data_IF_565584508730
#
_entry.id   IF_565584508730
#
_cell.length_a   1.000
_cell.length_b   1.000
_cell.length_c   1.000
_cell.angle_alpha   90.00
_cell.angle_beta   90.00
_cell.angle_gamma   90.00
#
_symmetry.space_group_name_H-M   'P 1'
#
loop_
_entity.id
_entity.type
_entity.pdbx_description
1 polymer ?
#
# COMPACT_ATOMS: atom_id res chain seq x y z
N UNK A 1 6.44 37.34 -30.41
CA UNK A 1 5.49 36.65 -30.15
C UNK A 1 5.63 35.05 -29.68
N UNK A 2 6.11 34.74 -28.53
CA UNK A 2 6.29 33.50 -27.89
C UNK A 2 5.40 32.29 -28.65
N UNK A 3 6.09 31.23 -28.89
CA UNK A 3 5.22 30.19 -29.96
C UNK A 3 5.50 28.97 -28.79
N UNK A 4 4.48 28.55 -27.84
CA UNK A 4 3.82 27.73 -26.96
C UNK A 4 3.95 26.64 -27.73
N UNK A 5 5.35 25.81 -27.67
CA UNK A 5 6.00 24.27 -27.77
C UNK A 5 4.63 23.37 -26.79
N UNK A 6 3.62 22.91 -27.12
CA UNK A 6 2.55 21.95 -26.59
C UNK A 6 3.86 20.60 -26.72
N UNK A 7 4.44 20.38 -26.05
CA UNK A 7 4.87 18.68 -26.03
C UNK A 7 3.71 17.89 -26.03
N UNK A 8 3.18 17.22 -26.71
CA UNK A 8 2.44 16.31 -26.98
C UNK A 8 2.71 15.25 -25.94
N UNK A 9 2.19 15.19 -24.48
CA UNK A 9 2.56 14.48 -24.10
C UNK A 9 2.10 12.50 -24.53
N UNK A 10 2.69 11.87 -24.52
CA UNK A 10 2.61 10.69 -25.48
C UNK A 10 2.21 10.28 -23.87
N UNK A 11 0.03 10.10 -23.47
CA UNK A 11 0.41 9.12 -22.43
C UNK A 11 0.91 7.93 -22.14
N UNK A 12 1.31 7.39 -21.13
CA UNK A 12 1.57 5.62 -21.19
C UNK A 12 0.21 5.01 -21.57
N UNK A 13 0.28 4.33 -22.72
CA UNK A 13 -0.64 2.90 -22.56
C UNK A 13 -0.14 2.07 -21.43
N UNK A 14 -0.62 2.70 -20.13
CA UNK A 14 -0.40 1.86 -19.28
C UNK A 14 -1.66 0.90 -18.89
N UNK A 15 -1.35 -0.06 -19.45
CA UNK A 15 -1.89 -1.47 -18.86
C UNK A 15 -2.11 -1.26 -17.39
N UNK A 16 -3.47 -1.77 -17.18
CA UNK A 16 -3.60 -2.04 -15.74
C UNK A 16 -3.07 -3.11 -14.95
N UNK A 17 -1.72 -3.00 -14.92
CA UNK A 17 -1.08 -3.98 -14.81
C UNK A 17 -0.28 -3.57 -13.05
N UNK A 18 -0.51 -4.76 -12.15
CA UNK A 18 0.64 -4.47 -11.20
C UNK A 18 2.15 -4.04 -11.62
N UNK A 19 2.45 -2.49 -11.08
CA UNK A 19 3.64 -2.17 -11.53
C UNK A 19 4.78 -2.54 -10.79
N UNK A 20 5.04 -2.81 -9.85
CA UNK A 20 5.72 -2.67 -8.43
C UNK A 20 6.11 -3.03 -7.28
N UNK A 21 6.09 -3.49 -6.10
CA UNK A 21 6.60 -3.36 -4.90
C UNK A 21 7.67 -3.01 -4.44
N UNK A 22 8.33 -2.37 -3.76
CA UNK A 22 9.64 -2.05 -3.04
C UNK A 22 9.53 -1.96 -1.52
N UNK A 23 9.84 -3.88 -1.23
CA UNK A 23 9.88 -4.23 0.46
C UNK A 23 11.43 -3.74 0.57
N UNK A 24 11.62 -2.88 1.33
CA UNK A 24 12.41 -2.88 2.25
C UNK A 24 12.88 -4.36 2.62
N UNK A 25 13.82 -5.02 2.19
CA UNK A 25 13.93 -6.62 2.67
C UNK A 25 14.65 -6.58 4.30
N UNK A 26 13.64 -6.24 5.29
CA UNK A 26 13.68 -6.49 6.21
C UNK A 26 14.51 -7.30 7.16
N UNK A 27 13.96 -8.43 6.56
CA UNK A 27 13.99 -10.21 7.23
C UNK A 27 13.09 -10.97 6.71
N UNK A 28 13.10 -12.03 7.60
CA UNK A 28 11.88 -12.68 7.59
C UNK A 28 11.49 -12.65 9.29
N UNK A 29 10.33 -13.03 9.47
CA UNK A 29 9.84 -13.29 10.60
C UNK A 29 9.14 -14.52 11.01
N UNK A 30 9.47 -15.54 12.44
CA UNK A 30 8.99 -16.52 12.40
C UNK A 30 7.18 -16.67 12.07
N UNK A 31 7.16 -17.98 11.75
CA UNK A 31 5.27 -17.49 12.14
C UNK A 31 5.22 -18.04 13.29
N UNK A 32 3.80 -17.70 14.13
CA UNK A 32 3.28 -17.56 15.44
C UNK A 32 4.45 -16.30 16.17
N UNK A 33 5.31 -15.69 15.58
CA UNK A 33 6.12 -14.76 16.40
C UNK A 33 5.15 -13.56 16.84
N UNK A 34 5.49 -12.55 17.25
CA UNK A 34 4.62 -11.18 18.10
C UNK A 34 4.84 -10.18 16.78
N UNK A 35 5.69 -10.52 16.16
CA UNK A 35 5.52 -9.56 14.94
C UNK A 35 4.52 -9.99 13.79
N UNK A 36 4.39 -11.45 13.85
CA UNK A 36 2.87 -11.61 12.86
C UNK A 36 2.00 -11.16 13.47
N UNK A 37 1.57 -11.62 14.69
CA UNK A 37 0.12 -10.92 15.21
C UNK A 37 0.17 -9.48 15.36
N UNK A 38 1.40 -8.69 15.43
CA UNK A 38 1.07 -7.36 15.61
C UNK A 38 1.01 -7.21 13.73
N UNK A 39 1.72 -6.94 13.09
CA UNK A 39 1.06 -7.18 11.64
C UNK A 39 -0.19 -7.05 11.08
N UNK A 40 -0.76 -8.81 12.08
CA UNK A 40 -2.05 -8.54 11.54
C UNK A 40 -2.87 -7.96 12.48
N UNK A 41 -2.92 -7.55 13.24
CA UNK A 41 -3.60 -6.49 14.29
C UNK A 41 -3.48 -4.92 12.93
N UNK A 42 -2.19 -4.78 12.69
CA UNK A 42 -2.77 -3.54 11.77
C UNK A 42 -3.21 -4.02 10.68
N UNK A 43 -3.28 -5.15 9.80
CA UNK A 43 -4.08 -5.22 8.63
C UNK A 43 -5.68 -5.35 9.14
N UNK A 44 -5.93 -6.09 10.04
CA UNK A 44 -7.30 -5.60 10.93
C UNK A 44 -7.77 -4.23 11.11
N UNK A 45 -6.78 -3.07 11.49
CA UNK A 45 -6.76 -1.78 11.81
C UNK A 45 -7.40 -1.00 10.30
N UNK A 46 -6.52 -1.60 9.37
CA UNK A 46 -6.28 -0.62 8.14
C UNK A 46 -7.50 -1.11 7.50
N UNK A 47 -8.10 -2.35 7.61
CA UNK A 47 -9.51 -2.86 6.72
C UNK A 47 -10.49 -2.11 7.41
N UNK A 48 -10.57 -1.71 8.80
CA UNK A 48 -11.36 -1.29 9.42
C UNK A 48 -11.43 0.35 9.55
N UNK A 49 -10.35 0.98 9.85
CA UNK A 49 -10.42 2.52 9.49
C UNK A 49 -11.01 2.89 8.43
N UNK A 50 -11.16 4.09 8.55
CA UNK A 50 -11.93 5.67 8.08
C UNK A 50 -10.91 6.51 6.89
N UNK A 51 -9.59 5.78 6.75
CA UNK A 51 -8.82 6.40 5.91
C UNK A 51 -8.74 6.26 4.37
N UNK A 52 -10.08 5.42 4.10
CA UNK A 52 -10.74 6.05 2.75
C UNK A 52 -10.74 7.14 2.47
N UNK A 53 -11.05 8.15 3.27
CA UNK A 53 -11.33 9.87 3.09
C UNK A 53 -9.89 10.69 2.73
N UNK A 54 -9.05 9.66 3.43
CA UNK A 54 -8.02 10.98 3.15
C UNK A 54 -6.70 10.37 2.48
N UNK A 55 -6.99 9.12 1.78
CA UNK A 55 -6.10 8.56 1.09
C UNK A 55 -4.29 7.81 1.93
N UNK A 56 -4.89 8.14 3.54
CA UNK A 56 -3.48 7.90 3.91
C UNK A 56 -3.56 7.15 5.15
N UNK A 57 -3.03 6.27 5.73
CA UNK A 57 -2.76 5.87 7.09
C UNK A 57 -1.43 5.62 7.90
N UNK A 58 -0.82 6.06 8.89
CA UNK A 58 -0.20 4.98 9.55
C UNK A 58 -0.48 4.65 10.91
N UNK A 59 0.43 3.29 10.88
CA UNK A 59 0.11 2.86 12.05
C UNK A 59 1.58 1.65 12.75
N UNK A 60 1.36 1.82 13.78
CA UNK A 60 2.48 1.57 14.83
C UNK A 60 2.35 0.10 16.29
N UNK A 61 3.12 -0.89 15.92
CA UNK A 61 2.56 -1.68 16.98
C UNK A 61 4.01 -2.87 17.82
N UNK A 62 3.87 -2.70 18.80
CA UNK A 62 5.37 -3.33 19.22
C UNK A 62 6.59 -2.84 20.43
N UNK A 63 6.54 -3.53 21.21
CA UNK A 63 7.62 -3.10 22.35
C UNK A 63 8.86 -3.15 22.10
N UNK A 64 9.59 -4.27 21.50
CA UNK A 64 10.81 -4.49 21.56
C UNK A 64 10.96 -4.43 19.85
N UNK A 65 12.30 -4.18 19.49
CA UNK A 65 12.54 -4.09 17.86
C UNK A 65 12.94 -5.30 17.60
N UNK A 66 12.47 -6.20 17.93
CA UNK A 66 12.46 -7.34 17.24
C UNK A 66 10.31 -7.88 16.83
N UNK A 67 10.03 -7.26 17.84
CA UNK A 67 8.44 -7.58 17.28
C UNK A 67 7.79 -6.32 16.76
N UNK A 68 8.67 -5.08 16.98
CA UNK A 68 7.36 -3.93 16.17
C UNK A 68 7.36 -4.18 14.78
N UNK A 69 5.90 -3.15 14.38
CA UNK A 69 5.95 -3.46 13.00
C UNK A 69 5.67 -2.06 12.96
N UNK A 70 5.71 -0.99 11.53
CA UNK A 70 5.57 0.37 11.49
C UNK A 70 5.25 -0.29 9.89
N UNK A 71 3.96 0.09 10.11
CA UNK A 71 2.77 0.38 8.29
C UNK A 71 2.89 2.07 7.88
N UNK A 72 3.00 2.02 6.68
CA UNK A 72 2.33 3.47 6.22
C UNK A 72 1.65 3.07 4.84
N UNK A 73 0.20 3.67 5.23
CA UNK A 73 -0.74 3.10 4.23
C UNK A 73 -0.40 4.74 2.86
N UNK A 74 -0.64 4.38 1.69
CA UNK A 74 -0.84 5.52 0.70
C UNK A 74 -1.24 5.54 -0.60
N UNK A 75 -2.88 5.97 -0.39
CA UNK A 75 -3.29 5.65 -2.11
C UNK A 75 -2.96 7.40 -3.05
N UNK A 76 -3.02 6.97 -3.88
CA UNK A 76 -2.56 7.61 -5.22
C UNK A 76 -4.13 9.16 -4.75
N UNK A 77 -3.34 10.40 -4.94
CA UNK A 77 -3.96 11.11 -4.29
C UNK A 77 -5.82 12.04 -5.57
N UNK A 78 -5.67 10.79 -6.43
CA UNK A 78 -6.79 11.17 -7.23
C UNK A 78 -7.90 10.05 -6.99
N UNK A 79 -7.52 8.99 -5.79
CA UNK A 79 -8.22 7.71 -5.93
C UNK A 79 -8.60 7.77 -4.56
N UNK A 80 -9.81 8.25 -4.28
CA UNK A 80 -10.19 8.40 -2.96
C UNK A 80 -11.34 7.38 -2.73
N UNK A 81 -12.14 6.81 -1.42
CA UNK A 81 -12.72 6.20 -1.30
C UNK A 81 -12.62 4.77 -1.23
N UNK A 82 -13.71 4.31 -2.30
CA UNK A 82 -14.15 2.45 -2.91
C UNK A 82 -12.60 2.21 -3.21
N UNK A 83 -12.13 3.09 -4.60
CA UNK A 83 -10.73 2.85 -4.69
C UNK A 83 -9.77 2.15 -4.00
N UNK A 84 -9.30 3.79 -3.04
CA UNK A 84 -8.63 3.30 -1.78
C UNK A 84 -8.85 2.15 -1.30
N UNK A 85 -9.78 1.65 -0.34
CA UNK A 85 -9.84 0.88 -0.09
C UNK A 85 -10.32 -0.28 -0.91
N UNK A 86 -10.74 -0.96 -1.67
CA UNK A 86 -10.06 -2.01 -2.50
C UNK A 86 -8.74 -1.97 -3.17
N UNK A 87 -7.79 -1.01 -2.96
CA UNK A 87 -6.33 -1.48 -3.64
C UNK A 87 -5.86 -2.22 -2.49
N UNK A 88 -6.19 -1.94 -1.00
CA UNK A 88 -5.74 -2.37 0.16
C UNK A 88 -6.28 -3.69 0.51
N UNK A 89 -7.55 -3.56 0.29
CA UNK A 89 -7.66 -4.91 1.06
C UNK A 89 -7.27 -6.20 0.27
N UNK A 90 -7.28 -6.32 -1.17
CA UNK A 90 -6.20 -5.82 -1.55
C UNK A 90 -4.98 -5.94 -1.39
N UNK A 91 -4.10 -4.98 -1.32
CA UNK A 91 -3.02 -5.26 -0.63
C UNK A 91 -2.81 -6.00 0.70
N UNK A 92 -3.23 -6.00 1.25
CA UNK A 92 -3.48 -6.42 2.55
C UNK A 92 -3.47 -8.08 2.54
N UNK A 93 -4.70 -8.33 1.28
CA UNK A 93 -4.74 -10.18 1.16
C UNK A 93 -3.52 -11.02 0.16
N UNK A 94 -2.55 -10.17 -0.02
CA UNK A 94 -1.37 -10.64 -1.20
C UNK A 94 -0.51 -11.61 0.37
N UNK A 95 0.08 -12.42 -0.26
CA UNK A 95 1.00 -13.19 0.53
C UNK A 95 2.21 -12.33 1.04
N UNK A 96 2.12 -12.01 2.43
CA UNK A 96 2.61 -11.09 3.27
C UNK A 96 3.78 -12.15 4.24
N UNK A 97 2.86 -13.82 4.38
CA UNK A 97 3.95 -14.54 5.58
C UNK A 97 4.68 -14.60 5.30
N UNK A 98 6.01 -14.49 6.51
CA UNK A 98 7.05 -14.87 6.33
C UNK A 98 8.10 -13.77 6.34
N UNK A 99 7.26 -13.07 5.62
CA UNK A 99 8.13 -11.22 5.48
C UNK A 99 8.54 -9.98 6.42
N UNK A 100 9.11 -9.85 6.39
CA UNK A 100 8.78 -8.03 7.28
C UNK A 100 8.87 -7.00 6.55
N UNK A 101 8.09 -6.00 6.89
CA UNK A 101 7.17 -5.01 5.76
C UNK A 101 7.27 -4.00 6.60
N UNK A 102 7.33 -2.31 5.77
CA UNK A 102 7.35 -1.12 6.57
C UNK A 102 6.30 -0.03 6.18
N UNK A 103 5.77 -0.64 4.75
CA UNK A 103 4.52 0.18 4.33
C UNK A 103 3.51 -0.66 3.69
N UNK A 104 2.71 0.01 2.53
CA UNK A 104 1.70 -0.51 1.86
C UNK A 104 1.70 0.74 0.99
N UNK A 105 1.86 1.00 -0.33
CA UNK A 105 1.53 2.31 -1.16
C UNK A 105 0.62 1.56 -2.34
N UNK A 106 -0.30 2.20 -2.58
CA UNK A 106 -1.66 1.89 -3.27
C UNK A 106 -1.81 2.76 -4.79
N UNK A 107 -1.34 2.58 -5.41
CA UNK A 107 -1.38 3.22 -6.79
C UNK A 107 -2.93 2.39 -7.51
N UNK A 108 -3.55 3.27 -7.79
CA UNK A 108 -4.89 3.24 -8.80
C UNK A 108 -4.55 4.14 -9.62
N UNK A 109 -4.68 3.76 -10.86
CA UNK A 109 -4.93 4.60 -11.90
C UNK A 109 -6.62 4.56 -12.66
N UNK A 110 -7.57 5.54 -12.78
CA UNK A 110 -8.96 5.60 -13.03
C UNK A 110 -9.09 4.46 -14.52
N UNK A 111 -10.51 4.04 -13.40
CA UNK A 111 -11.12 3.21 -14.74
C UNK A 111 -11.42 1.45 -14.57
N UNK A 112 -10.61 1.33 -13.71
CA UNK A 112 -10.37 -0.77 -13.49
C UNK A 112 -10.30 -0.98 -12.27
N UNK A 113 -10.73 -1.98 -11.75
CA UNK A 113 -10.85 -3.08 -10.58
C UNK A 113 -9.65 -2.83 -9.82
N UNK A 114 -9.86 -2.40 -8.42
CA UNK A 114 -8.26 -2.37 -7.39
C UNK A 114 -7.29 -3.26 -7.62
N UNK A 115 -5.93 -3.21 -8.04
CA UNK A 115 -5.27 -4.51 -7.44
C UNK A 115 -4.26 -3.76 -6.57
N UNK A 116 -3.98 -4.56 -5.56
CA UNK A 116 -2.42 -4.26 -4.39
C UNK A 116 -1.33 -3.48 -4.57
N UNK A 117 -0.81 -2.53 -3.91
CA UNK A 117 0.86 -2.58 -4.29
C UNK A 117 1.12 -2.66 -2.68
N UNK A 118 2.16 -3.58 -2.52
CA UNK A 118 3.14 -3.95 -1.56
C UNK A 118 4.15 -3.12 -1.32
N UNK A 119 4.68 -2.35 -0.11
CA UNK A 119 5.74 -1.09 0.36
C UNK A 119 6.47 -2.46 1.38
#
# INVERSE_FOLDING_TARGET
>A
MQFLIIQSVSSLNLTNEYLSHKCLNQGKYNSGSEYENNLNSIFHDFSTSDYAETGFLDASLGKTTADSVTLTLQCRGDSYRSNCRTCVDTAISGEWNNYQISGIRCEIRSGSTPNIQKV
#
